data_IF_726928172711
#
_entry.id   IF_726928172711
#
_cell.length_a   1.000
_cell.length_b   1.000
_cell.length_c   1.000
_cell.angle_alpha   90.00
_cell.angle_beta   90.00
_cell.angle_gamma   90.00
#
_symmetry.space_group_name_H-M   'P 1'
#
loop_
_entity.id
_entity.type
_entity.pdbx_description
1 polymer ?
#
# COMPACT_ATOMS: atom_id res chain seq x y z
N UNK A 1 34.76 -44.25 -54.98
CA UNK A 1 34.96 -44.24 -53.69
C UNK A 1 35.02 -42.48 -53.22
N UNK A 2 36.33 -41.90 -53.38
CA UNK A 2 36.17 -40.26 -53.46
C UNK A 2 35.14 -39.67 -54.00
N UNK A 3 34.39 -39.95 -54.86
CA UNK A 3 33.58 -38.95 -55.21
C UNK A 3 31.88 -39.72 -54.47
N UNK A 4 31.87 -40.07 -53.70
CA UNK A 4 30.82 -41.18 -52.77
C UNK A 4 30.49 -40.49 -51.73
N UNK A 5 31.96 -40.16 -51.40
CA UNK A 5 32.38 -39.76 -50.01
C UNK A 5 31.85 -38.04 -49.77
N UNK A 6 32.16 -37.56 -51.03
CA UNK A 6 32.26 -36.04 -51.47
C UNK A 6 30.51 -35.98 -50.87
N UNK A 7 29.67 -36.96 -51.83
CA UNK A 7 28.44 -36.38 -51.45
C UNK A 7 27.08 -36.71 -50.33
N UNK A 8 28.20 -37.84 -49.92
CA UNK A 8 27.32 -38.24 -48.31
C UNK A 8 27.77 -37.32 -47.02
N UNK A 9 29.24 -36.24 -47.56
CA UNK A 9 29.23 -35.59 -46.41
C UNK A 9 29.30 -33.84 -46.62
N UNK A 10 29.14 -34.03 -47.77
CA UNK A 10 28.71 -32.21 -48.17
C UNK A 10 27.18 -31.97 -48.11
N UNK A 11 26.26 -32.57 -48.47
CA UNK A 11 24.40 -32.42 -48.52
C UNK A 11 24.57 -32.43 -46.88
N UNK A 12 24.32 -33.07 -45.84
CA UNK A 12 24.12 -32.85 -44.73
C UNK A 12 24.59 -31.42 -44.25
N UNK A 13 26.02 -31.06 -44.20
CA UNK A 13 26.79 -29.82 -43.58
C UNK A 13 26.11 -28.53 -44.62
N UNK A 14 25.43 -28.59 -45.73
CA UNK A 14 25.11 -27.70 -46.79
C UNK A 14 23.40 -27.61 -46.11
N UNK A 15 22.56 -28.58 -45.46
CA UNK A 15 20.85 -28.92 -45.05
C UNK A 15 21.47 -28.03 -43.33
N UNK A 16 22.47 -27.86 -42.65
CA UNK A 16 22.99 -27.33 -41.25
C UNK A 16 22.97 -26.16 -41.79
N UNK A 17 24.16 -25.54 -42.45
CA UNK A 17 24.42 -24.03 -42.92
C UNK A 17 22.93 -23.51 -42.85
N UNK A 18 21.84 -23.88 -43.99
CA UNK A 18 20.68 -23.61 -44.45
C UNK A 18 20.01 -23.30 -43.46
N UNK A 19 19.79 -24.18 -42.70
CA UNK A 19 19.28 -24.26 -41.36
C UNK A 19 19.90 -23.76 -40.48
N UNK A 20 21.08 -23.13 -40.22
CA UNK A 20 21.32 -21.79 -39.28
C UNK A 20 20.74 -20.59 -39.53
N UNK A 21 21.12 -20.45 -41.21
CA UNK A 21 21.12 -19.25 -41.80
C UNK A 21 19.12 -18.71 -41.47
N UNK A 22 18.65 -19.45 -41.71
CA UNK A 22 17.16 -19.76 -41.56
C UNK A 22 16.47 -18.91 -39.76
N UNK A 23 17.25 -19.78 -39.01
CA UNK A 23 17.24 -20.03 -37.64
C UNK A 23 17.82 -18.21 -37.06
N UNK A 24 18.93 -17.37 -37.66
CA UNK A 24 19.71 -16.52 -37.45
C UNK A 24 19.18 -15.45 -38.12
N UNK A 25 18.09 -15.39 -38.68
CA UNK A 25 17.52 -14.79 -39.72
C UNK A 25 15.97 -14.18 -38.51
N UNK A 26 15.58 -12.99 -38.04
CA UNK A 26 14.80 -12.71 -37.60
C UNK A 26 13.07 -13.19 -37.70
N UNK A 27 13.19 -13.37 -38.80
CA UNK A 27 11.87 -13.93 -39.63
C UNK A 27 11.51 -15.68 -39.11
N UNK A 28 12.17 -16.28 -38.53
CA UNK A 28 12.16 -18.14 -38.93
C UNK A 28 12.53 -18.51 -37.56
N UNK A 29 12.80 -18.15 -36.00
CA UNK A 29 13.12 -18.36 -34.95
C UNK A 29 12.74 -19.75 -34.57
N UNK A 30 11.40 -20.01 -35.09
CA UNK A 30 10.55 -21.90 -35.13
C UNK A 30 11.41 -22.32 -35.73
N UNK A 31 12.34 -22.32 -37.28
CA UNK A 31 12.93 -23.32 -38.02
C UNK A 31 13.27 -24.07 -37.08
N UNK A 32 13.14 -25.51 -37.34
CA UNK A 32 14.13 -26.99 -37.13
C UNK A 32 14.59 -27.32 -38.17
N UNK A 33 15.90 -27.84 -37.56
CA UNK A 33 16.59 -28.57 -39.18
C UNK A 33 16.31 -29.84 -39.07
N UNK A 34 16.37 -30.40 -39.96
CA UNK A 34 15.35 -32.18 -39.95
C UNK A 34 16.66 -33.00 -39.98
N UNK A 35 16.62 -34.47 -39.51
CA UNK A 35 17.94 -35.22 -39.15
C UNK A 35 17.37 -35.81 -40.50
N UNK A 36 19.04 -36.27 -40.78
CA UNK A 36 19.10 -36.89 -41.86
C UNK A 36 19.11 -38.59 -41.63
N UNK A 37 20.53 -39.81 -42.29
CA UNK A 37 20.30 -41.06 -41.74
C UNK A 37 21.78 -41.26 -41.17
N UNK A 38 22.60 -40.12 -41.02
CA UNK A 38 23.90 -39.89 -40.36
C UNK A 38 24.09 -39.59 -38.85
N UNK A 39 24.42 -40.74 -37.84
CA UNK A 39 23.86 -40.28 -36.61
C UNK A 39 24.92 -39.33 -36.10
N UNK A 40 26.11 -39.17 -36.38
CA UNK A 40 27.30 -37.38 -35.86
C UNK A 40 26.57 -36.36 -36.00
N UNK A 41 25.87 -36.34 -37.36
CA UNK A 41 25.06 -34.84 -37.76
C UNK A 41 24.10 -34.76 -36.91
N UNK A 42 23.05 -35.62 -36.99
CA UNK A 42 22.04 -35.83 -36.12
C UNK A 42 21.98 -35.27 -34.94
N UNK A 43 23.49 -35.74 -34.39
CA UNK A 43 23.38 -35.58 -32.51
C UNK A 43 24.13 -33.89 -32.43
N UNK A 44 24.50 -33.21 -33.75
CA UNK A 44 24.60 -31.53 -33.63
C UNK A 44 23.51 -31.06 -34.20
N UNK A 45 22.73 -31.93 -35.48
CA UNK A 45 21.64 -30.95 -35.66
C UNK A 45 20.03 -30.86 -34.56
N UNK A 46 20.71 -31.69 -33.20
CA UNK A 46 19.97 -31.71 -32.09
C UNK A 46 20.00 -30.97 -30.89
N UNK A 47 21.41 -30.59 -31.13
CA UNK A 47 21.76 -30.18 -30.09
C UNK A 47 21.57 -28.04 -30.55
N UNK A 48 21.81 -27.91 -32.07
CA UNK A 48 21.66 -26.62 -32.59
C UNK A 48 19.70 -26.74 -32.27
N UNK A 49 18.57 -27.25 -32.84
CA UNK A 49 17.38 -27.33 -32.48
C UNK A 49 17.14 -27.26 -30.87
N UNK A 50 17.57 -28.29 -29.95
CA UNK A 50 17.58 -27.43 -28.42
C UNK A 50 17.90 -25.80 -28.12
N UNK A 51 18.95 -25.68 -28.42
CA UNK A 51 19.65 -24.00 -28.30
C UNK A 51 18.66 -23.06 -29.16
N UNK A 52 18.23 -23.75 -30.40
CA UNK A 52 17.11 -22.54 -31.01
C UNK A 52 15.84 -22.75 -30.32
N UNK A 53 15.39 -23.90 -29.62
CA UNK A 53 14.33 -24.21 -28.31
C UNK A 53 14.49 -23.23 -27.28
N UNK A 54 15.71 -23.14 -26.67
CA UNK A 54 16.20 -22.60 -25.56
C UNK A 54 16.26 -20.70 -25.62
N UNK A 55 16.76 -20.61 -26.74
CA UNK A 55 16.47 -19.05 -27.15
C UNK A 55 15.40 -18.50 -27.49
N UNK A 56 14.27 -19.16 -28.10
CA UNK A 56 13.01 -18.65 -28.30
C UNK A 56 12.14 -18.68 -26.71
N UNK A 57 12.14 -19.49 -26.35
CA UNK A 57 11.66 -19.43 -24.71
C UNK A 57 12.39 -18.43 -23.92
N UNK A 58 13.80 -18.26 -24.37
CA UNK A 58 14.25 -16.80 -23.57
C UNK A 58 13.44 -15.31 -23.82
N UNK A 59 13.38 -15.93 -25.24
CA UNK A 59 12.87 -14.35 -25.71
C UNK A 59 11.49 -14.29 -25.50
N UNK A 60 10.68 -15.17 -25.69
CA UNK A 60 9.17 -14.80 -25.29
C UNK A 60 8.84 -14.83 -23.88
N UNK A 61 9.79 -15.49 -23.23
CA UNK A 61 9.76 -14.84 -21.74
C UNK A 61 10.26 -13.32 -21.48
N UNK A 62 10.94 -13.04 -21.98
CA UNK A 62 11.31 -11.62 -22.06
C UNK A 62 10.39 -10.21 -22.78
N UNK A 63 9.80 -11.01 -23.56
CA UNK A 63 9.16 -10.26 -24.20
C UNK A 63 7.71 -10.24 -23.19
N UNK A 64 7.48 -10.96 -22.85
CA UNK A 64 6.01 -11.42 -21.91
C UNK A 64 6.47 -10.63 -20.39
N UNK A 65 7.78 -10.88 -20.34
CA UNK A 65 7.82 -9.90 -18.81
C UNK A 65 8.11 -8.62 -19.26
N UNK A 66 8.82 -7.91 -20.07
CA UNK A 66 8.51 -6.65 -20.87
C UNK A 66 7.30 -6.05 -20.80
N UNK A 67 6.47 -6.69 -21.45
CA UNK A 67 4.58 -6.33 -21.76
C UNK A 67 4.41 -6.19 -20.24
N UNK A 68 4.20 -7.07 -19.44
CA UNK A 68 4.00 -7.34 -17.82
C UNK A 68 4.67 -5.96 -17.22
N UNK A 69 5.43 -6.15 -17.33
CA UNK A 69 6.08 -4.59 -16.85
C UNK A 69 5.76 -3.23 -17.38
N UNK A 70 5.54 -2.99 -18.62
CA UNK A 70 4.77 -1.71 -19.01
C UNK A 70 3.24 -1.67 -18.76
N UNK A 71 2.64 -3.27 -18.64
CA UNK A 71 0.70 -2.92 -17.96
C UNK A 71 0.84 -2.64 -16.79
N UNK A 72 2.24 -3.21 -15.95
CA UNK A 72 1.72 -3.10 -14.60
C UNK A 72 2.38 -1.02 -14.30
N UNK A 73 3.47 -1.02 -14.80
CA UNK A 73 4.11 0.51 -15.13
C UNK A 73 2.21 1.59 -15.38
N UNK A 74 2.08 1.35 -16.74
CA UNK A 74 1.07 1.96 -17.00
C UNK A 74 -0.45 1.93 -16.23
N UNK A 75 -0.74 0.77 -15.77
CA UNK A 75 -2.20 0.95 -15.05
C UNK A 75 -1.98 1.01 -13.63
N UNK A 76 -0.79 1.65 -13.63
CA UNK A 76 -0.44 2.43 -11.63
C UNK A 76 -1.33 3.09 -12.02
N UNK A 77 -2.23 3.38 -10.73
CA UNK A 77 -2.84 4.82 -10.45
C UNK A 77 -1.87 5.81 -9.97
N UNK A 78 -0.86 5.42 -9.24
CA UNK A 78 0.43 6.50 -8.88
C UNK A 78 0.92 6.98 -10.51
N UNK A 79 1.39 8.27 -10.36
CA UNK A 79 2.59 8.91 -11.49
C UNK A 79 3.98 8.10 -11.36
N UNK A 80 4.23 7.50 -12.41
CA UNK A 80 5.48 7.08 -11.88
C UNK A 80 6.28 7.31 -13.37
N UNK A 81 7.13 7.91 -12.96
CA UNK A 81 8.43 8.30 -14.11
C UNK A 81 10.02 8.45 -14.18
N UNK A 82 10.39 8.34 -14.96
CA UNK A 82 11.99 7.98 -14.68
C UNK A 82 12.56 9.86 -14.78
N UNK A 83 13.91 10.30 -14.64
CA UNK A 83 14.66 11.18 -15.35
C UNK A 83 15.90 10.85 -15.07
N UNK A 84 16.54 11.82 -16.41
CA UNK A 84 18.32 11.51 -16.19
C UNK A 84 19.08 12.32 -14.91
N UNK A 85 20.16 12.51 -14.80
CA UNK A 85 20.93 13.15 -13.75
C UNK A 85 20.92 14.51 -13.56
N UNK A 86 19.98 15.12 -14.96
CA UNK A 86 19.85 16.43 -14.87
C UNK A 86 18.76 16.69 -14.39
N UNK A 87 17.60 15.88 -14.56
CA UNK A 87 16.26 16.12 -14.17
C UNK A 87 15.73 15.86 -14.83
N UNK A 88 15.98 15.50 -16.25
CA UNK A 88 14.92 15.69 -17.78
C UNK A 88 14.36 14.59 -17.62
N UNK A 89 13.09 14.21 -17.73
CA UNK A 89 11.95 13.32 -17.68
C UNK A 89 12.21 12.73 -18.61
N UNK A 90 12.76 11.14 -19.09
CA UNK A 90 12.65 10.25 -20.12
C UNK A 90 11.67 9.46 -20.00
N UNK A 91 11.03 8.97 -18.83
CA UNK A 91 9.74 8.09 -19.18
C UNK A 91 8.76 9.14 -17.88
N UNK A 92 7.51 8.67 -18.29
CA UNK A 92 6.24 8.79 -17.17
C UNK A 92 4.79 7.91 -17.67
N UNK A 93 3.86 7.75 -17.25
CA UNK A 93 2.85 6.56 -16.87
C UNK A 93 1.70 7.86 -17.23
N UNK A 94 1.02 6.76 -17.92
CA UNK A 94 -0.23 7.67 -18.21
C UNK A 94 -1.53 8.08 -17.09
N UNK A 95 -0.51 7.66 -15.77
CA UNK A 95 -2.08 8.52 -14.67
C UNK A 95 -0.85 10.12 -14.93
N UNK A 96 0.09 10.75 -15.36
CA UNK A 96 0.05 11.68 -15.17
C UNK A 96 -1.06 12.80 -15.81
N UNK A 97 -1.71 12.06 -16.92
CA UNK A 97 -2.70 12.68 -17.69
C UNK A 97 -4.13 12.66 -16.49
N UNK A 98 -4.24 11.25 -16.05
CA UNK A 98 -5.63 11.51 -14.93
C UNK A 98 -5.21 12.28 -14.01
N UNK A 99 -3.97 12.89 -12.99
CA UNK A 99 -3.89 13.93 -12.03
C UNK A 99 -3.36 15.01 -12.26
N UNK A 100 -2.44 15.00 -13.09
CA UNK A 100 -1.91 17.04 -13.61
C UNK A 100 -2.74 17.04 -15.10
N UNK A 101 -3.28 16.41 -15.95
CA UNK A 101 -3.91 16.51 -16.71
C UNK A 101 -2.79 17.01 -18.29
N UNK A 102 -1.71 16.92 -18.15
CA UNK A 102 -0.63 16.90 -19.03
C UNK A 102 -0.44 15.28 -19.74
N UNK A 103 -0.60 15.32 -21.12
CA UNK A 103 -0.29 14.09 -21.99
C UNK A 103 1.55 13.96 -21.95
N UNK A 104 1.59 12.46 -21.65
CA UNK A 104 2.76 11.85 -21.03
C UNK A 104 4.11 12.09 -22.37
N UNK A 105 3.79 12.79 -23.62
CA UNK A 105 4.64 13.43 -24.30
C UNK A 105 5.04 14.84 -24.22
N UNK A 106 4.26 15.46 -23.66
CA UNK A 106 4.46 16.86 -23.16
C UNK A 106 5.12 17.02 -21.86
N UNK A 107 5.97 16.36 -21.31
CA UNK A 107 6.85 16.11 -20.42
C UNK A 107 7.76 15.34 -20.44
N UNK A 108 7.81 14.53 -21.30
CA UNK A 108 8.91 13.71 -21.70
C UNK A 108 10.42 14.39 -22.32
N UNK A 109 11.35 14.62 -22.08
CA UNK A 109 12.63 15.55 -22.79
C UNK A 109 12.72 16.87 -21.93
N UNK A 110 11.75 17.00 -21.09
CA UNK A 110 11.48 18.45 -20.22
C UNK A 110 12.16 18.48 -19.37
N UNK A 111 12.80 19.23 -18.27
CA UNK A 111 12.86 19.78 -16.89
C UNK A 111 11.36 19.12 -16.06
N UNK A 112 11.94 18.35 -14.88
CA UNK A 112 11.03 18.04 -14.08
C UNK A 112 10.45 19.04 -13.30
N UNK A 113 11.19 20.04 -12.64
CA UNK A 113 11.02 21.33 -12.19
C UNK A 113 9.85 22.15 -13.13
N UNK A 114 9.26 21.77 -14.31
CA UNK A 114 8.40 22.81 -14.75
C UNK A 114 6.98 22.32 -14.52
N UNK A 115 6.33 21.15 -13.92
CA UNK A 115 5.49 20.63 -12.99
C UNK A 115 5.57 21.68 -11.81
N UNK A 116 6.56 22.30 -11.16
CA UNK A 116 6.51 22.79 -10.00
C UNK A 116 6.71 24.23 -10.01
N UNK A 117 6.68 24.73 -11.04
CA UNK A 117 6.07 26.32 -11.85
C UNK A 117 4.80 27.14 -11.74
N UNK A 118 3.91 27.68 -11.27
CA UNK A 118 3.18 28.81 -11.32
C UNK A 118 4.18 30.04 -11.74
N UNK A 119 3.73 30.85 -12.62
CA UNK A 119 5.09 32.01 -13.53
C UNK A 119 4.84 33.08 -12.80
N UNK A 120 4.25 32.50 -11.41
CA UNK A 120 4.58 33.75 -9.83
C UNK A 120 5.68 33.73 -9.30
N UNK A 121 6.53 32.28 -9.16
CA UNK A 121 7.32 32.60 -7.84
C UNK A 121 8.84 32.90 -8.61
N UNK A 122 9.82 33.70 -7.98
CA UNK A 122 10.92 33.78 -8.43
C UNK A 122 12.27 32.51 -8.17
N UNK A 123 13.60 32.66 -8.34
CA UNK A 123 14.31 31.67 -8.95
C UNK A 123 14.68 31.47 -7.55
N UNK A 124 14.58 31.77 -6.45
CA UNK A 124 14.96 31.41 -5.25
C UNK A 124 13.81 30.92 -4.40
N UNK A 125 13.29 29.52 -5.57
CA UNK A 125 11.91 28.81 -5.12
C UNK A 125 12.56 27.60 -3.66
N UNK A 126 12.53 28.08 -2.37
CA UNK A 126 12.83 27.01 -1.33
C UNK A 126 12.40 25.63 -1.51
N UNK A 127 11.23 25.35 -2.34
CA UNK A 127 11.08 24.54 -3.18
C UNK A 127 12.07 23.74 -3.44
N UNK A 128 12.24 23.97 -4.72
CA UNK A 128 13.55 23.90 -6.06
C UNK A 128 14.68 23.18 -5.48
N UNK A 129 15.44 24.55 -4.15
CA UNK A 129 16.24 23.82 -3.53
C UNK A 129 16.10 22.49 -2.71
N UNK A 130 14.84 22.34 -1.56
CA UNK A 130 14.48 21.00 -1.51
C UNK A 130 14.30 20.12 -2.27
N UNK A 131 14.10 20.05 -3.03
CA UNK A 131 14.10 19.10 -4.66
C UNK A 131 15.84 18.55 -4.89
N UNK A 132 16.58 19.59 -5.16
CA UNK A 132 17.38 19.41 -5.23
C UNK A 132 18.66 18.74 -4.51
N UNK A 133 18.31 19.07 -3.09
CA UNK A 133 18.97 19.01 -1.85
C UNK A 133 18.29 17.09 -1.59
N UNK A 134 16.96 16.99 -2.11
CA UNK A 134 16.73 15.46 -1.95
C UNK A 134 17.72 14.85 -3.04
N UNK A 135 17.60 15.18 -4.31
CA UNK A 135 17.93 14.61 -5.34
C UNK A 135 19.63 14.12 -4.61
N UNK A 136 20.22 15.41 -3.78
CA UNK A 136 21.71 14.83 -3.92
C UNK A 136 21.90 13.37 -2.93
N UNK A 137 20.91 13.95 -1.62
CA UNK A 137 20.64 12.69 -0.81
C UNK A 137 20.49 11.41 -1.69
N UNK A 138 19.30 11.17 -2.33
CA UNK A 138 19.21 10.32 -2.89
C UNK A 138 20.46 9.89 -3.76
N UNK A 139 21.02 10.62 -4.25
CA UNK A 139 22.40 9.63 -5.25
C UNK A 139 23.51 9.49 -4.51
N UNK A 140 23.19 9.94 -2.88
CA UNK A 140 24.72 9.58 -2.58
C UNK A 140 24.49 7.99 -1.46
N UNK A 141 23.33 8.00 -0.97
CA UNK A 141 22.27 7.14 -0.04
C UNK A 141 21.26 6.03 -0.63
N UNK A 142 21.44 6.50 -1.83
CA UNK A 142 20.54 5.12 -2.49
C UNK A 142 19.39 4.87 -2.06
N UNK A 143 18.49 5.20 -1.12
CA UNK A 143 17.32 4.90 -0.96
C UNK A 143 16.66 6.80 -0.98
N UNK A 144 15.39 6.94 -1.42
CA UNK A 144 14.36 7.41 -0.94
C UNK A 144 14.24 7.84 0.27
N UNK A 145 13.72 9.17 0.57
CA UNK A 145 12.25 9.46 1.79
C UNK A 145 11.64 10.12 0.81
N UNK A 146 9.86 10.00 1.53
CA UNK A 146 8.80 10.12 0.99
C UNK A 146 9.23 11.85 1.10
N UNK A 147 8.99 12.48 -0.29
CA UNK A 147 9.00 14.40 0.07
C UNK A 147 7.31 14.83 0.07
N UNK A 148 7.01 15.48 0.08
CA UNK A 148 5.56 16.27 0.10
C UNK A 148 5.86 17.68 -1.40
N UNK A 149 5.63 17.57 -2.10
CA UNK A 149 5.90 18.21 -3.15
C UNK A 149 4.15 18.90 -3.22
N UNK A 150 4.41 20.05 -4.22
CA UNK A 150 3.49 20.93 -4.87
C UNK A 150 3.93 20.95 -6.40
N UNK A 151 2.63 20.04 -7.18
CA UNK A 151 2.79 20.32 -8.35
C UNK A 151 1.59 20.68 -9.54
N UNK A 152 2.22 21.82 -10.44
CA UNK A 152 0.98 22.33 -11.32
C UNK A 152 0.31 21.55 -12.45
N UNK A 153 -0.93 21.36 -12.21
CA UNK A 153 -2.39 20.99 -13.26
C UNK A 153 -1.91 21.96 -14.55
N UNK A 154 -1.97 21.26 -15.69
CA UNK A 154 -1.63 21.91 -17.20
C UNK A 154 -2.83 23.04 -16.90
N UNK A 155 -4.22 23.11 -15.91
CA UNK A 155 -4.70 24.10 -15.67
C UNK A 155 -4.63 25.27 -14.54
N UNK A 156 -2.93 24.99 -14.28
CA UNK A 156 -2.34 26.26 -13.74
C UNK A 156 -3.27 25.80 -11.90
N UNK A 157 -3.57 24.90 -11.30
CA UNK A 157 -3.89 24.56 -10.09
C UNK A 157 -3.07 23.54 -9.44
N UNK A 158 -2.55 24.42 -8.18
CA UNK A 158 -1.61 23.29 -7.52
C UNK A 158 -2.54 21.98 -6.92
N UNK A 159 -1.15 21.03 -6.95
CA UNK A 159 -1.61 19.64 -6.37
C UNK A 159 -0.92 19.08 -5.59
N UNK A 160 -0.81 18.64 -4.17
CA UNK A 160 0.06 18.53 -3.14
C UNK A 160 0.42 16.73 -3.66
N UNK A 161 1.46 16.38 -3.98
CA UNK A 161 1.85 14.78 -3.82
C UNK A 161 2.84 14.46 -3.25
N UNK A 162 2.85 13.21 -3.04
CA UNK A 162 3.72 12.54 -2.12
C UNK A 162 5.17 12.25 -3.05
N UNK A 163 5.95 12.45 -3.32
CA UNK A 163 7.64 12.32 -4.30
C UNK A 163 8.51 11.33 -3.31
N UNK A 164 8.13 10.08 -4.05
CA UNK A 164 9.41 8.79 -3.70
C UNK A 164 10.41 9.13 -4.58
N UNK A 165 11.83 8.82 -4.44
CA UNK A 165 13.09 8.90 -5.43
C UNK A 165 13.81 7.45 -5.29
N UNK A 166 13.81 6.72 -5.90
CA UNK A 166 15.38 5.86 -5.65
C UNK A 166 16.86 6.33 -6.94
N UNK A 167 17.50 5.72 -6.62
CA UNK A 167 18.55 6.03 -7.43
C UNK A 167 19.26 4.74 -7.99
N UNK A 168 18.93 4.75 -9.56
CA UNK A 168 19.51 3.20 -10.20
C UNK A 168 20.36 3.10 -11.14
N UNK A 169 20.79 2.30 -11.68
CA UNK A 169 21.64 2.10 -12.40
C UNK A 169 21.22 1.04 -13.44
N UNK A 170 20.80 1.57 -14.56
CA UNK A 170 20.63 0.74 -15.45
C UNK A 170 21.28 0.54 -16.94
N UNK A 171 21.53 -1.00 -17.42
CA UNK A 171 22.51 -0.57 -18.64
C UNK A 171 23.50 0.54 -18.67
N UNK A 172 24.69 0.65 -17.72
CA UNK A 172 25.35 1.27 -17.67
C UNK A 172 25.05 2.84 -17.40
N UNK A 173 23.61 3.57 -17.36
CA UNK A 173 22.91 4.73 -17.38
C UNK A 173 22.78 4.62 -15.95
N UNK A 174 23.15 5.72 -14.93
CA UNK A 174 22.34 6.45 -13.76
C UNK A 174 20.72 7.04 -14.23
N UNK A 175 19.92 6.39 -13.75
CA UNK A 175 18.22 7.22 -13.55
C UNK A 175 17.54 7.51 -12.30
N UNK A 176 17.02 8.90 -11.87
CA UNK A 176 16.65 8.67 -11.08
C UNK A 176 14.91 8.12 -11.42
N UNK A 177 14.57 7.00 -10.68
CA UNK A 177 13.02 6.21 -10.69
C UNK A 177 12.54 7.18 -9.49
N UNK A 178 11.47 7.96 -10.01
CA UNK A 178 10.74 8.46 -9.22
C UNK A 178 8.73 7.86 -9.31
N UNK A 179 8.25 7.76 -8.32
CA UNK A 179 6.85 7.83 -8.14
C UNK A 179 6.20 8.90 -7.23
N UNK A 180 5.07 9.56 -7.58
CA UNK A 180 4.09 10.01 -6.98
C UNK A 180 2.78 9.23 -6.61
N UNK A 181 2.83 9.83 -5.68
CA UNK A 181 1.34 9.66 -5.08
C UNK A 181 0.56 10.33 -4.51
N UNK A 182 -0.86 10.43 -5.06
CA UNK A 182 -1.75 11.28 -4.54
C UNK A 182 -2.45 10.92 -3.71
N UNK A 183 -2.56 11.40 -2.12
CA UNK A 183 -3.14 11.07 -1.18
C UNK A 183 -4.61 12.10 -1.15
N UNK A 184 -5.33 11.16 -1.94
CA UNK A 184 -6.56 12.10 -1.79
C UNK A 184 -7.24 12.21 -0.94
N UNK A 185 -6.88 10.92 0.00
CA UNK A 185 -7.90 11.03 1.09
C UNK A 185 -7.09 12.03 2.38
N UNK A 186 -5.99 12.54 2.22
CA UNK A 186 -5.72 13.84 3.14
C UNK A 186 -5.99 14.93 2.43
N UNK A 187 -6.27 14.71 1.33
CA UNK A 187 -6.44 16.31 0.93
C UNK A 187 -8.00 16.37 0.98
N UNK A 188 -9.06 15.94 0.93
CA UNK A 188 -10.34 15.74 1.37
C UNK A 188 -10.75 16.01 2.73
N UNK A 189 -9.91 15.54 3.41
CA UNK A 189 -9.51 15.35 5.28
C UNK A 189 -9.22 17.08 5.23
N UNK A 190 -8.71 17.63 4.95
CA UNK A 190 -8.29 19.01 4.72
C UNK A 190 -9.34 19.67 4.50
N UNK A 191 -10.18 19.50 3.38
CA UNK A 191 -11.30 20.42 2.90
C UNK A 191 -12.62 19.90 4.00
N UNK A 192 -12.92 18.91 4.61
CA UNK A 192 -14.20 18.15 5.19
C UNK A 192 -14.24 18.85 6.75
N UNK A 193 -15.34 19.80 6.90
CA UNK A 193 -16.15 20.64 7.94
C UNK A 193 -16.18 19.76 8.68
N UNK A 194 -16.83 19.20 8.74
CA UNK A 194 -17.67 18.06 9.80
C UNK A 194 -17.95 16.65 8.56
N UNK A 195 -17.62 15.41 9.61
CA UNK A 195 -18.18 14.44 9.04
C UNK A 195 -18.89 13.41 10.23
N UNK A 196 -20.05 12.58 9.53
CA UNK A 196 -20.46 11.99 10.38
C UNK A 196 -20.49 10.40 9.79
N UNK A 197 -20.66 9.30 10.26
CA UNK A 197 -20.40 7.73 9.57
C UNK A 197 -20.90 7.06 10.66
N UNK A 198 -21.90 5.67 10.08
CA UNK A 198 -22.40 4.71 11.11
C UNK A 198 -22.09 3.71 10.33
N UNK A 199 -21.48 2.96 11.20
CA UNK A 199 -20.48 1.42 10.73
C UNK A 199 -21.66 0.02 11.96
N UNK A 200 -21.51 -1.05 10.83
CA UNK A 200 -22.05 -2.15 11.80
C UNK A 200 -21.23 -3.22 11.07
N UNK A 201 -20.45 -4.53 12.10
CA UNK A 201 -19.19 -5.04 11.83
C UNK A 201 -19.70 -6.15 12.56
N UNK A 202 -19.31 -7.13 12.06
CA UNK A 202 -19.57 -8.64 13.08
C UNK A 202 -17.79 -8.64 14.03
N UNK A 203 -18.23 -10.01 14.70
CA UNK A 203 -17.07 -10.30 15.84
C UNK A 203 -15.47 -10.60 15.43
N UNK A 204 -15.24 -10.25 13.77
CA UNK A 204 -13.50 -10.19 13.53
C UNK A 204 -12.97 -9.39 13.83
N UNK A 205 -12.06 -9.23 14.51
CA UNK A 205 -11.22 -8.47 15.22
C UNK A 205 -9.91 -7.63 13.92
N UNK A 206 -9.99 -8.77 13.47
CA UNK A 206 -9.14 -7.99 12.00
C UNK A 206 -10.40 -6.23 11.13
N UNK A 207 -11.28 -6.53 10.90
CA UNK A 207 -12.39 -5.97 10.74
C UNK A 207 -12.65 -4.88 11.64
N UNK A 208 -12.20 -4.85 12.94
CA UNK A 208 -11.94 -4.01 14.12
C UNK A 208 -10.90 -3.13 14.09
N UNK A 209 -9.88 -3.87 13.42
CA UNK A 209 -9.10 -3.11 13.64
C UNK A 209 -8.55 -1.94 12.10
N UNK A 210 -9.18 -2.28 10.90
CA UNK A 210 -9.26 -1.82 9.95
C UNK A 210 -10.34 -0.57 9.91
N UNK A 211 -11.23 -0.81 11.08
CA UNK A 211 -11.74 -0.28 11.18
C UNK A 211 -11.94 0.89 12.67
N UNK A 212 -11.12 0.72 13.24
CA UNK A 212 -9.98 1.96 14.00
C UNK A 212 -8.97 2.55 13.49
N UNK A 213 -8.06 2.12 12.27
CA UNK A 213 -7.63 2.95 11.34
C UNK A 213 -8.44 4.60 10.86
N UNK A 214 -9.81 3.56 10.36
CA UNK A 214 -10.85 4.65 9.59
C UNK A 214 -10.87 5.83 10.21
N UNK A 215 -11.41 5.25 11.39
CA UNK A 215 -12.26 6.10 12.73
C UNK A 215 -11.20 6.93 13.35
N UNK A 216 -9.58 7.04 12.86
CA UNK A 216 -8.83 8.03 13.26
C UNK A 216 -8.08 8.30 12.34
N UNK A 217 -8.27 8.61 11.13
CA UNK A 217 -7.63 8.87 9.73
C UNK A 217 -7.40 10.34 9.92
N UNK A 218 -8.47 11.15 9.94
CA UNK A 218 -8.42 12.17 10.25
C UNK A 218 -8.19 12.99 11.36
N UNK A 219 -7.85 12.80 12.43
CA UNK A 219 -7.34 13.13 13.92
C UNK A 219 -5.99 14.28 14.15
N UNK A 220 -4.94 13.16 13.28
CA UNK A 220 -3.36 14.74 13.33
C UNK A 220 -3.73 15.67 12.25
N UNK A 221 -5.09 16.06 11.94
CA UNK A 221 -5.54 17.33 11.89
C UNK A 221 -5.91 17.95 12.81
N UNK A 222 -6.40 17.53 13.74
CA UNK A 222 -6.72 18.28 15.15
C UNK A 222 -6.11 18.03 16.45
N UNK A 223 -5.56 16.99 16.29
CA UNK A 223 -4.28 16.35 17.57
C UNK A 223 -3.11 15.78 17.65
N UNK A 224 -1.91 16.29 17.96
CA UNK A 224 -0.62 15.72 17.93
C UNK A 224 -0.59 14.29 17.95
N UNK A 225 0.82 13.55 17.75
CA UNK A 225 1.09 12.33 17.11
C UNK A 225 0.53 11.73 18.79
N UNK A 226 1.17 12.06 19.29
CA UNK A 226 0.85 11.34 21.49
C UNK A 226 -0.74 11.38 21.24
N UNK A 227 -1.68 12.41 21.18
CA UNK A 227 -2.63 12.35 21.03
C UNK A 227 -3.56 11.53 20.31
N UNK A 228 -2.88 11.37 19.34
CA UNK A 228 -3.65 10.24 18.25
C UNK A 228 -3.12 8.91 18.72
N UNK A 229 -2.46 8.64 18.87
CA UNK A 229 -1.94 7.69 19.51
C UNK A 229 -2.61 7.55 20.76
N UNK A 230 -2.74 7.68 21.56
CA UNK A 230 -3.82 7.58 22.99
C UNK A 230 -5.34 7.35 22.42
N UNK A 231 -6.13 7.96 21.73
CA UNK A 231 -6.97 8.08 21.13
C UNK A 231 -7.38 6.73 20.46
N UNK A 232 -6.41 6.41 20.04
CA UNK A 232 -6.10 5.30 18.71
C UNK A 232 -6.19 3.68 19.96
N UNK A 233 -5.71 3.91 21.20
CA UNK A 233 -5.50 3.31 22.34
C UNK A 233 -6.79 2.64 23.16
N UNK A 234 -7.21 3.85 23.52
CA UNK A 234 -8.48 4.11 24.02
C UNK A 234 -10.00 3.38 23.22
N UNK A 235 -9.37 3.83 21.89
CA UNK A 235 -10.77 3.29 21.24
C UNK A 235 -10.62 1.53 20.90
N UNK A 236 -9.43 0.99 20.45
CA UNK A 236 -9.26 -0.12 20.30
C UNK A 236 -9.74 -1.18 21.21
N UNK A 237 -9.46 -0.43 22.48
CA UNK A 237 -10.06 -1.25 23.65
C UNK A 237 -11.24 -1.40 23.41
N UNK A 238 -12.41 -0.31 23.31
CA UNK A 238 -13.82 -0.36 23.56
C UNK A 238 -14.53 -0.95 22.57
N UNK A 239 -13.60 -0.88 21.39
CA UNK A 239 -13.95 -1.99 20.23
C UNK A 239 -13.69 -3.44 20.51
N UNK A 240 -12.61 -3.45 21.26
CA UNK A 240 -12.31 -5.10 21.29
C UNK A 240 -13.22 -5.72 22.41
N UNK A 241 -13.72 -5.02 23.44
CA UNK A 241 -14.76 -4.78 24.68
C UNK A 241 -15.63 -5.23 24.32
N UNK A 242 -16.34 -4.73 23.24
CA UNK A 242 -17.63 -4.65 22.73
C UNK A 242 -17.64 -5.98 22.12
N UNK A 243 -16.76 -6.40 21.16
CA UNK A 243 -16.52 -7.87 20.21
C UNK A 243 -16.50 -9.18 21.45
N UNK A 244 -15.44 -9.12 22.05
CA UNK A 244 -15.49 -9.93 23.06
C UNK A 244 -16.14 -10.67 24.79
N UNK A 245 -16.55 -9.26 24.90
CA UNK A 245 -17.17 -9.41 26.61
C UNK A 245 -18.53 -9.66 25.76
N UNK A 246 -18.78 -8.14 24.83
CA UNK A 246 -19.82 -8.05 24.70
C UNK A 246 -20.68 -9.20 23.80
N UNK A 247 -20.43 -9.07 22.31
CA UNK A 247 -20.99 -10.00 21.58
C UNK A 247 -20.61 -11.41 21.72
N UNK A 248 -19.47 -12.02 21.55
CA UNK A 248 -18.82 -12.84 22.10
C UNK A 248 -19.10 -13.56 23.49
N UNK A 249 -19.27 -12.73 24.39
CA UNK A 249 -19.49 -13.07 25.58
C UNK A 249 -18.41 -13.80 26.64
N UNK A 250 -17.32 -13.53 26.14
CA UNK A 250 -16.24 -13.91 26.59
C UNK A 250 -15.96 -13.42 27.86
N UNK A 251 -15.79 -14.05 29.10
CA UNK A 251 -15.37 -13.22 30.33
C UNK A 251 -14.00 -12.76 30.89
N UNK A 252 -13.65 -12.10 31.44
CA UNK A 252 -12.56 -11.96 31.72
C UNK A 252 -11.78 -13.66 32.54
N UNK A 253 -12.40 -14.43 33.45
CA UNK A 253 -11.95 -15.58 33.89
C UNK A 253 -11.49 -16.23 32.34
N UNK A 254 -12.73 -16.26 31.74
CA UNK A 254 -11.90 -17.19 30.23
C UNK A 254 -11.30 -16.68 29.87
N UNK A 255 -10.52 -15.32 29.63
CA UNK A 255 -9.61 -14.95 29.08
C UNK A 255 -8.40 -14.98 30.14
N UNK A 256 -8.56 -14.68 31.20
CA UNK A 256 -6.96 -15.13 31.93
C UNK A 256 -6.82 -16.79 31.94
N UNK A 257 -8.34 -17.25 32.35
CA UNK A 257 -7.50 -19.06 32.08
C UNK A 257 -6.97 -19.62 30.85
N UNK A 258 -7.20 -19.04 29.93
CA UNK A 258 -6.29 -19.01 28.27
C UNK A 258 -4.76 -18.44 28.25
N UNK A 259 -4.26 -18.82 29.31
CA UNK A 259 -3.00 -18.34 29.07
C UNK A 259 -1.71 -17.96 28.39
N UNK A 260 -2.25 -19.26 27.14
CA UNK A 260 -1.55 -19.44 26.21
C UNK A 260 -2.26 -18.75 24.98
N UNK A 261 -1.64 -18.13 23.79
CA UNK A 261 -2.26 -17.18 22.73
C UNK A 261 -3.22 -18.07 21.68
N UNK A 262 -2.85 -19.33 21.58
CA UNK A 262 -3.61 -20.27 20.64
C UNK A 262 -4.99 -20.90 21.32
N UNK A 263 -5.31 -21.22 22.91
CA UNK A 263 -5.98 -21.24 23.54
C UNK A 263 -6.81 -20.21 23.17
N UNK A 264 -6.71 -18.88 23.16
CA UNK A 264 -7.83 -17.96 23.62
C UNK A 264 -8.08 -17.68 21.84
N UNK A 265 -7.01 -17.86 20.96
CA UNK A 265 -7.34 -17.57 19.63
C UNK A 265 -8.59 -18.55 19.07
N UNK A 266 -8.61 -19.66 19.61
CA UNK A 266 -9.30 -21.25 19.16
C UNK A 266 -10.87 -20.76 19.72
N UNK A 267 -10.86 -20.51 21.27
CA UNK A 267 -11.86 -19.65 22.05
C UNK A 267 -12.84 -18.75 21.53
N UNK A 268 -12.09 -17.36 20.42
CA UNK A 268 -12.13 -16.81 19.94
C UNK A 268 -13.19 -17.16 18.67
N UNK A 269 -12.58 -17.79 18.00
CA UNK A 269 -13.23 -18.56 16.69
C UNK A 269 -13.92 -19.34 16.67
N UNK A 270 -14.06 -20.32 17.69
CA UNK A 270 -14.98 -20.86 18.42
C UNK A 270 -16.63 -20.07 18.27
N UNK A 271 -16.42 -19.11 19.17
CA UNK A 271 -17.58 -17.90 19.75
C UNK A 271 -17.87 -17.48 18.38
N UNK A 272 -17.33 -16.92 17.38
CA UNK A 272 -16.96 -16.77 16.32
C UNK A 272 -18.10 -17.25 15.28
N UNK A 273 -18.10 -18.34 15.10
CA UNK A 273 -18.46 -19.54 14.51
C UNK A 273 -20.30 -20.23 15.27
N UNK A 274 -20.38 -19.78 16.21
CA UNK A 274 -21.59 -20.39 16.96
C UNK A 274 -22.87 -19.57 17.34
N UNK A 275 -24.16 -19.93 16.93
CA UNK A 275 -25.18 -19.32 17.74
C UNK A 275 -25.25 -19.24 19.00
N UNK A 276 -25.37 -17.94 19.55
CA UNK A 276 -26.24 -16.93 19.21
C UNK A 276 -25.14 -15.89 18.41
N UNK A 277 -24.12 -16.11 18.65
CA UNK A 277 -23.19 -15.10 18.90
C UNK A 277 -22.39 -14.63 17.42
N UNK A 278 -22.79 -15.45 16.51
CA UNK A 278 -21.60 -15.50 14.99
C UNK A 278 -22.91 -14.37 14.62
N UNK A 279 -24.14 -14.17 14.61
CA UNK A 279 -25.14 -12.86 14.16
C UNK A 279 -25.10 -11.74 14.88
N UNK A 280 -24.23 -11.96 15.73
CA UNK A 280 -24.56 -10.51 16.83
C UNK A 280 -23.43 -9.34 16.21
N UNK A 281 -23.66 -7.92 15.64
CA UNK A 281 -23.09 -6.95 15.00
C UNK A 281 -22.87 -5.76 16.52
N UNK A 282 -21.70 -5.32 15.71
CA UNK A 282 -21.43 -4.17 16.30
C UNK A 282 -21.76 -2.85 16.06
N UNK A 283 -22.68 -2.33 16.46
CA UNK A 283 -22.85 -0.61 16.22
C UNK A 283 -21.93 0.10 16.00
N UNK A 284 -21.61 0.99 15.57
CA UNK A 284 -20.42 2.01 15.71
C UNK A 284 -20.64 3.01 15.00
N UNK A 285 -20.89 4.44 15.60
CA UNK A 285 -21.06 5.52 15.05
C UNK A 285 -19.94 6.35 15.37
N UNK A 286 -19.63 7.53 14.67
CA UNK A 286 -18.84 8.28 14.43
C UNK A 286 -19.15 9.99 13.86
N UNK A 287 -18.42 10.68 14.90
CA UNK A 287 -18.68 12.54 14.28
C UNK A 287 -17.38 13.01 14.73
N UNK A 288 -16.65 13.89 13.90
CA UNK A 288 -16.10 14.63 13.37
C UNK A 288 -16.40 16.29 13.27
N UNK A 289 -15.89 16.97 14.02
CA UNK A 289 -15.82 18.53 13.46
C UNK A 289 -15.05 19.27 14.08
N UNK A 290 -15.02 20.38 14.16
CA UNK A 290 -13.64 21.34 14.71
C UNK A 290 -13.81 21.29 16.37
N UNK A 291 -14.82 21.10 16.64
CA UNK A 291 -14.62 21.29 18.39
C UNK A 291 -14.56 20.19 19.20
N UNK A 292 -14.45 19.18 18.61
CA UNK A 292 -14.60 17.42 18.81
C UNK A 292 -14.65 16.48 18.16
N UNK A 293 -14.69 14.97 18.54
CA UNK A 293 -14.83 13.73 18.25
C UNK A 293 -15.75 13.22 19.21
N UNK A 294 -16.49 12.53 18.54
CA UNK A 294 -17.14 11.48 19.06
C UNK A 294 -17.48 10.45 18.65
N UNK A 295 -17.68 9.20 19.18
CA UNK A 295 -17.84 7.76 19.06
C UNK A 295 -18.21 7.40 20.26
N UNK A 296 -19.29 6.38 19.26
CA UNK A 296 -20.58 5.59 20.03
C UNK A 296 -20.33 3.57 19.67
N UNK A 297 -20.11 3.44 20.51
CA UNK A 297 -19.95 1.76 20.72
C UNK A 297 -21.11 0.92 21.41
N UNK A 298 -21.60 0.45 20.18
CA UNK A 298 -23.22 -0.74 20.70
C UNK A 298 -22.87 -2.05 20.41
N UNK A 299 -22.80 -2.89 21.64
CA UNK A 299 -22.93 -4.61 21.27
C UNK A 299 -24.20 -5.04 21.29
N UNK A 300 -24.37 -6.26 20.84
CA UNK A 300 -25.71 -6.88 20.78
C UNK A 300 -25.30 -7.98 22.22
N UNK A 301 -24.52 -8.12 23.08
CA UNK A 301 -24.73 -8.48 24.52
C UNK A 301 -25.51 -8.23 25.40
N UNK A 302 -25.39 -8.73 26.66
CA UNK A 302 -25.84 -8.35 28.10
C UNK A 302 -25.47 -7.65 28.86
N UNK A 303 -24.14 -6.66 28.49
CA UNK A 303 -23.85 -5.51 29.30
C UNK A 303 -23.35 -6.17 30.51
N UNK A 304 -23.22 -4.77 31.10
CA UNK A 304 -22.43 -4.98 32.48
C UNK A 304 -22.73 -3.57 33.38
N UNK A 305 -22.52 -4.11 34.20
CA UNK A 305 -22.64 -3.02 35.89
C UNK A 305 -21.36 -2.27 35.73
N UNK A 306 -20.80 -1.01 34.75
CA UNK A 306 -20.48 -0.29 34.50
C UNK A 306 -20.09 0.84 35.83
N UNK A 307 -21.09 1.02 36.62
CA UNK A 307 -20.78 1.96 38.10
C UNK A 307 -20.20 1.04 39.33
N UNK A 308 -20.40 -0.29 39.27
CA UNK A 308 -19.53 -1.08 40.16
C UNK A 308 -17.87 -1.40 39.38
N UNK A 309 -17.90 -1.34 37.73
CA UNK A 309 -16.53 -1.44 37.49
C UNK A 309 -15.88 -0.47 37.70
N UNK A 310 -16.44 1.36 37.19
CA UNK A 310 -15.62 2.17 37.18
C UNK A 310 -15.23 2.57 39.24
N UNK A 311 -16.18 2.18 40.15
CA UNK A 311 -15.94 2.36 41.41
C UNK A 311 -14.62 1.25 42.07
N UNK A 312 -15.18 -0.17 41.88
CA UNK A 312 -14.06 -0.85 41.86
C UNK A 312 -12.31 -0.71 41.72
N UNK A 313 -11.85 0.09 40.51
CA UNK A 313 -10.69 0.22 39.41
C UNK A 313 -10.39 1.68 40.96
N UNK A 314 -11.05 2.51 41.85
CA UNK A 314 -10.16 3.77 42.52
C UNK A 314 -9.44 2.97 43.41
N UNK A 315 -9.65 1.74 44.17
CA UNK A 315 -9.42 0.55 45.14
C UNK A 315 -7.98 0.00 45.10
N UNK A 316 -8.03 -0.80 44.07
CA UNK A 316 -6.93 -1.15 43.40
C UNK A 316 -6.35 -1.06 42.03
N UNK A 317 -5.36 -0.61 41.66
CA UNK A 317 -4.10 -0.74 40.87
C UNK A 317 -3.61 -1.58 39.98
N UNK A 318 -3.46 -2.67 41.06
CA UNK A 318 -3.22 -3.99 40.36
C UNK A 318 -3.56 -5.22 39.58
N UNK A 319 -4.78 -5.17 39.38
CA UNK A 319 -6.36 -6.12 38.66
C UNK A 319 -5.49 -5.88 37.35
N UNK A 320 -4.83 -7.03 36.74
CA UNK A 320 -5.38 -6.76 35.44
C UNK A 320 -6.59 -6.86 34.41
N UNK A 321 -7.47 -6.83 35.21
CA UNK A 321 -8.89 -6.55 34.69
C UNK A 321 -9.26 -5.35 34.56
N UNK A 322 -9.73 -4.82 33.74
CA UNK A 322 -10.22 -3.36 33.19
C UNK A 322 -9.33 -2.09 33.25
N UNK A 323 -8.46 -2.49 33.21
CA UNK A 323 -7.00 -1.34 32.35
C UNK A 323 -7.91 -0.76 31.26
N UNK A 324 -8.44 -1.18 30.19
CA UNK A 324 -9.24 -1.13 29.00
C UNK A 324 -9.48 0.31 29.40
N UNK A 325 -10.70 0.42 30.22
CA UNK A 325 -11.90 1.08 30.49
C UNK A 325 -11.14 2.41 31.52
N UNK A 326 -10.39 2.06 32.30
CA UNK A 326 -9.49 3.13 33.00
C UNK A 326 -8.28 3.95 31.89
N UNK A 327 -7.85 2.99 30.79
CA UNK A 327 -6.76 3.78 29.85
C UNK A 327 -8.31 4.94 28.85
N UNK A 328 -8.97 4.42 28.45
CA UNK A 328 -10.55 4.92 27.62
C UNK A 328 -10.55 6.00 28.49
N UNK A 329 -10.27 6.17 30.02
CA UNK A 329 -11.07 7.69 30.53
C UNK A 329 -10.35 8.06 30.81
N UNK A 330 -9.13 7.70 31.34
CA UNK A 330 -7.96 8.68 30.93
C UNK A 330 -7.54 9.77 29.63
N UNK A 331 -7.90 9.46 28.87
CA UNK A 331 -7.55 9.88 27.31
C UNK A 331 -9.12 10.48 26.74
N UNK A 332 -10.24 10.16 27.20
CA UNK A 332 -11.44 10.74 26.79
C UNK A 332 -11.95 11.90 27.44
N UNK A 333 -12.58 13.07 27.71
CA UNK A 333 -13.04 14.09 28.51
C UNK A 333 -14.36 13.44 28.71
N UNK A 334 -14.95 12.44 27.96
CA UNK A 334 -16.08 12.53 28.12
C UNK A 334 -16.31 10.61 27.94
N UNK A 335 -17.10 10.12 29.21
CA UNK A 335 -17.33 8.52 28.72
C UNK A 335 -18.19 8.11 29.64
N UNK A 336 -19.48 7.83 28.78
CA UNK A 336 -20.78 7.28 29.56
C UNK A 336 -20.87 6.21 28.90
N UNK A 337 -21.43 5.34 29.44
CA UNK A 337 -22.56 3.86 29.26
C UNK A 337 -24.05 4.10 29.38
N UNK A 338 -24.47 3.95 28.42
CA UNK A 338 -26.07 3.39 28.76
C UNK A 338 -26.10 2.67 30.21
N UNK A 339 -27.57 2.52 30.29
CA UNK A 339 -28.13 1.96 31.43
C UNK A 339 -27.70 0.22 31.65
N UNK A 340 -27.77 -0.28 30.44
CA UNK A 340 -27.85 -1.67 30.40
C UNK A 340 -25.48 -2.18 30.56
N UNK A 341 -25.04 -0.58 30.15
CA UNK A 341 -23.78 -1.08 29.86
C UNK A 341 -22.75 -2.09 28.87
N UNK A 342 -24.03 -2.02 27.30
CA UNK A 342 -24.06 -2.27 26.59
C UNK A 342 -23.79 -1.86 25.30
N UNK A 343 -23.38 -0.09 25.69
CA UNK A 343 -23.24 1.01 24.37
C UNK A 343 -22.64 1.65 25.68
N UNK A 344 -21.25 2.01 25.00
CA UNK A 344 -20.11 2.93 24.82
C UNK A 344 -20.08 4.39 24.20
N UNK A 345 -20.07 5.63 24.90
CA UNK A 345 -20.44 6.80 24.09
C UNK A 345 -19.05 8.06 25.07
N UNK A 346 -18.20 8.33 23.70
CA UNK A 346 -16.64 8.71 24.28
C UNK A 346 -16.42 9.85 22.96
N UNK A 347 -16.17 11.28 23.89
CA UNK A 347 -16.18 12.02 23.51
C UNK A 347 -14.59 13.06 24.03
N UNK A 348 -13.76 13.15 23.03
CA UNK A 348 -12.82 14.10 23.26
C UNK A 348 -12.99 15.57 22.12
N UNK A 349 -12.67 16.53 23.21
CA UNK A 349 -12.23 17.78 22.71
C UNK A 349 -11.14 18.27 22.05
N UNK A 350 -11.41 18.78 21.43
CA UNK A 350 -10.48 19.90 20.23
C UNK A 350 -10.17 20.81 21.06
N UNK A 351 -8.96 21.08 21.54
CA UNK A 351 -8.57 21.90 22.30
C UNK A 351 -8.16 23.17 21.21
N UNK A 352 -8.45 24.18 21.05
CA UNK A 352 -7.63 25.18 19.97
C UNK A 352 -6.59 25.53 21.00
N UNK A 353 -5.70 25.23 20.57
CA UNK A 353 -4.09 25.88 20.75
C UNK A 353 -4.90 27.27 20.34
N UNK A 354 -4.51 28.36 21.07
CA UNK A 354 -4.35 29.81 20.15
C UNK A 354 -2.82 29.86 19.88
N UNK A 355 -2.52 29.80 18.96
CA UNK A 355 -0.93 30.06 18.07
C UNK A 355 -0.54 31.03 19.29
N UNK A 356 0.46 31.11 19.45
CA UNK A 356 1.29 32.18 20.40
C UNK A 356 2.04 32.80 19.61
#
# INVERSE_FOLDING_TARGET
IAMLLLVFYNRPLLYLIQGLERIGTVEDHAYRIVTGPQADINAVIQRINQMADRFLANEIERQISDTKHRILVENSRDIIFSMNEDGIVITVNQALKEHLGYEPNEIKGKPFEMLMHNEVLRRDDVRLLLLQSRLRDVREKGRGQNLQIELMTAHGEPWEMNLRLEYIQVFNTNVFWGKLESDTEDSISKICAWERRHFQIGNYLSTANSLLNQLTAALPRYFNESDVMAIKIGLREMLINAIEHGNLGISFQEKSESTHGDRYLELVAQRQNQSPYKNRLVDVQYALNQNRVLYSIKDQGEGFDHQHALQSFKVNKDLYHGRGLAIARSIFDELHYNHKGNQVKLVKYITNKPEK
#
